data_IF_435701439885
#
_entry.id   IF_435701439885
#
_cell.length_a   1.000
_cell.length_b   1.000
_cell.length_c   1.000
_cell.angle_alpha   90.00
_cell.angle_beta   90.00
_cell.angle_gamma   90.00
#
_symmetry.space_group_name_H-M   'P 1'
#
loop_
_entity.id
_entity.type
_entity.pdbx_description
1 polymer ?
#
# COMPACT_ATOMS: atom_id res chain seq x y z
N UNK A 1 -31.43 8.74 -5.14
CA UNK A 1 -30.87 7.58 -4.42
C UNK A 1 -29.34 7.57 -5.25
N UNK A 2 -29.39 7.47 -6.93
CA UNK A 2 -28.49 7.13 -7.48
C UNK A 2 -27.44 7.80 -7.26
N UNK A 3 -27.69 9.06 -7.31
CA UNK A 3 -26.49 10.17 -6.98
C UNK A 3 -25.48 9.80 -6.19
N UNK A 4 -26.27 9.81 -5.00
CA UNK A 4 -25.40 10.14 -3.78
C UNK A 4 -24.49 8.77 -4.02
N UNK A 5 -25.48 7.34 -4.03
CA UNK A 5 -25.16 6.17 -4.37
C UNK A 5 -23.31 5.39 -5.03
N UNK A 6 -23.74 6.45 -6.04
CA UNK A 6 -22.58 6.32 -7.16
C UNK A 6 -21.54 7.59 -6.78
N UNK A 7 -21.90 8.70 -6.48
CA UNK A 7 -20.69 9.43 -5.98
C UNK A 7 -19.94 8.51 -4.46
N UNK A 8 -20.56 7.81 -3.05
CA UNK A 8 -20.07 7.20 -2.58
C UNK A 8 -19.54 5.75 -2.83
N UNK A 9 -19.65 5.28 -3.78
CA UNK A 9 -18.97 4.03 -4.72
C UNK A 9 -17.62 4.24 -5.29
N UNK A 10 -17.60 5.45 -6.05
CA UNK A 10 -17.14 6.51 -6.63
C UNK A 10 -15.49 6.51 -5.61
N UNK A 11 -15.74 7.37 -4.88
CA UNK A 11 -15.19 7.96 -4.29
C UNK A 11 -14.57 7.09 -3.03
N UNK A 12 -15.43 6.08 -2.17
CA UNK A 12 -14.77 4.96 -1.29
C UNK A 12 -13.68 4.21 -2.04
N UNK A 13 -13.85 3.88 -3.10
CA UNK A 13 -12.80 2.71 -3.74
C UNK A 13 -11.76 3.42 -3.55
N UNK A 14 -11.55 4.74 -4.13
CA UNK A 14 -10.49 5.27 -4.38
C UNK A 14 -9.66 6.16 -3.03
N UNK A 15 -10.21 6.43 -1.85
CA UNK A 15 -9.98 7.47 -1.02
C UNK A 15 -8.43 7.18 -0.14
N UNK A 16 -7.86 8.17 -0.07
CA UNK A 16 -6.43 8.12 0.02
C UNK A 16 -6.05 7.37 1.59
N UNK A 17 -7.29 7.30 2.53
CA UNK A 17 -6.83 6.67 3.85
C UNK A 17 -5.65 7.40 4.40
N UNK A 18 -4.51 6.90 4.39
CA UNK A 18 -3.45 7.42 5.13
C UNK A 18 -2.42 7.95 4.26
N UNK A 19 -1.39 8.62 4.81
CA UNK A 19 -0.47 9.26 4.29
C UNK A 19 0.81 8.13 4.48
N UNK A 20 0.85 7.31 3.57
CA UNK A 20 2.32 6.11 3.65
C UNK A 20 3.57 6.99 2.61
N UNK A 21 4.67 6.84 2.99
CA UNK A 21 5.92 7.14 2.30
C UNK A 21 5.94 5.80 1.39
N UNK A 22 6.17 6.46 -0.13
CA UNK A 22 6.29 6.19 -0.89
C UNK A 22 7.43 5.87 -1.94
N UNK A 23 8.54 5.46 -2.56
CA UNK A 23 9.27 6.15 -3.70
C UNK A 23 8.72 6.09 -4.84
N UNK A 24 9.32 7.13 -5.70
CA UNK A 24 9.03 7.25 -7.23
C UNK A 24 9.10 5.96 -7.92
N UNK A 25 8.01 5.54 -8.28
CA UNK A 25 8.27 4.60 -9.70
C UNK A 25 8.96 4.91 -10.71
N UNK A 26 10.28 5.04 -10.82
CA UNK A 26 11.49 5.20 -11.93
C UNK A 26 11.38 4.03 -12.79
N UNK A 27 12.25 4.21 -13.59
CA UNK A 27 11.94 3.03 -15.40
C UNK A 27 12.96 1.92 -14.71
N UNK A 28 12.12 1.06 -15.15
CA UNK A 28 12.23 -0.46 -14.89
C UNK A 28 13.69 -1.02 -15.04
N UNK A 29 14.50 -0.29 -15.85
CA UNK A 29 15.49 -0.77 -16.00
C UNK A 29 16.52 -0.09 -14.20
N UNK A 30 16.31 0.89 -14.29
CA UNK A 30 16.96 1.22 -12.61
C UNK A 30 16.42 0.76 -11.80
N UNK A 31 14.93 0.11 -11.48
CA UNK A 31 14.44 -0.51 -10.87
C UNK A 31 14.99 -1.78 -10.46
N UNK A 32 15.53 -2.47 -11.68
CA UNK A 32 16.21 -3.93 -12.04
C UNK A 32 17.63 -4.05 -11.11
N UNK A 33 18.53 -2.82 -11.75
CA UNK A 33 19.56 -2.21 -11.63
C UNK A 33 20.02 -1.97 -9.35
N UNK A 34 18.54 -1.14 -9.10
CA UNK A 34 18.54 -1.55 -7.77
C UNK A 34 18.54 -2.74 -6.81
N UNK A 35 17.85 -3.51 -7.36
CA UNK A 35 17.76 -4.70 -6.69
C UNK A 35 19.05 -5.76 -7.37
N UNK A 36 19.80 -5.71 -8.24
CA UNK A 36 20.72 -6.01 -8.54
C UNK A 36 22.27 -6.07 -7.15
N UNK A 37 22.07 -4.10 -7.52
CA UNK A 37 23.04 -3.63 -6.03
C UNK A 37 22.32 -4.40 -4.67
N UNK A 38 21.46 -4.50 -4.14
CA UNK A 38 21.01 -4.86 -2.90
C UNK A 38 21.38 -6.73 -3.19
N UNK A 39 21.32 -7.34 -4.01
CA UNK A 39 21.33 -8.40 -4.50
C UNK A 39 22.86 -8.41 -3.86
N UNK A 40 23.68 -7.73 -4.87
CA UNK A 40 25.45 -7.99 -4.42
C UNK A 40 25.82 -7.26 -3.22
N UNK A 41 25.52 -6.28 -2.73
CA UNK A 41 25.68 -6.19 -1.43
C UNK A 41 25.54 -7.10 -0.26
N UNK A 42 24.11 -7.82 0.04
CA UNK A 42 24.24 -9.01 0.69
C UNK A 42 25.09 -9.94 0.37
N UNK A 43 25.14 -10.17 -0.94
CA UNK A 43 26.47 -11.31 -1.30
C UNK A 43 27.96 -10.95 -0.70
N UNK A 44 28.24 -9.79 -0.95
CA UNK A 44 29.73 -9.00 -0.19
C UNK A 44 29.75 -8.94 1.29
N UNK A 45 28.83 -8.49 2.11
CA UNK A 45 28.69 -8.74 3.48
C UNK A 45 28.79 -10.07 3.96
N UNK A 46 29.83 -10.16 5.10
CA UNK A 46 30.94 -11.63 5.47
C UNK A 46 30.17 -12.03 6.23
N UNK A 47 28.51 -11.54 7.16
CA UNK A 47 27.91 -12.55 6.91
C UNK A 47 26.94 -11.18 7.98
N UNK A 48 25.62 -11.99 8.89
CA UNK A 48 25.46 -11.64 9.75
C UNK A 48 23.47 -10.39 9.18
N UNK A 49 22.79 -9.77 10.01
CA UNK A 49 22.10 -9.06 9.81
C UNK A 49 21.73 -8.06 9.17
N UNK A 50 22.59 -7.59 8.59
CA UNK A 50 22.85 -6.55 7.19
C UNK A 50 22.60 -7.41 5.71
N UNK A 51 23.37 -8.82 5.24
CA UNK A 51 23.50 -9.61 4.59
C UNK A 51 21.45 -9.59 4.83
N UNK A 52 20.95 -10.06 5.65
CA UNK A 52 19.75 -10.48 5.75
C UNK A 52 18.76 -9.71 5.04
N UNK A 53 19.21 -8.48 5.44
CA UNK A 53 18.04 -7.07 5.17
C UNK A 53 18.26 -6.81 3.41
N UNK A 54 19.27 -6.83 3.17
CA UNK A 54 20.23 -6.32 1.95
C UNK A 54 19.00 -7.45 1.05
N UNK A 55 19.23 -8.80 1.19
CA UNK A 55 18.24 -9.97 0.63
C UNK A 55 17.07 -10.29 0.48
N UNK A 56 16.56 -9.57 1.90
CA UNK A 56 14.79 -9.81 1.75
C UNK A 56 14.59 -8.59 0.96
N UNK A 57 15.55 -7.43 1.16
CA UNK A 57 14.72 -6.06 0.53
C UNK A 57 14.62 -6.12 -0.98
N UNK A 58 16.20 -6.99 -1.67
CA UNK A 58 15.94 -7.73 -3.26
C UNK A 58 15.02 -8.23 -3.98
N UNK A 59 14.66 -9.40 -3.00
CA UNK A 59 13.32 -10.23 -2.78
C UNK A 59 12.09 -9.42 -2.70
N UNK A 60 11.51 -8.34 -2.19
CA UNK A 60 10.01 -7.54 -1.86
C UNK A 60 10.56 -6.75 -3.23
N UNK A 61 11.43 -6.43 -3.47
CA UNK A 61 11.37 -5.45 -4.99
C UNK A 61 11.34 -5.72 -5.73
N UNK A 62 12.30 -7.40 -5.85
CA UNK A 62 12.37 -7.94 -7.80
C UNK A 62 10.45 -7.93 -7.47
N UNK A 63 9.53 -9.04 -5.99
CA UNK A 63 8.34 -9.12 -6.44
C UNK A 63 7.69 -7.77 -6.81
N UNK A 64 7.85 -6.88 -6.20
CA UNK A 64 7.11 -6.06 -6.66
C UNK A 64 6.98 -5.69 -7.86
N UNK A 65 8.25 -5.32 -8.58
CA UNK A 65 8.80 -5.13 -10.03
C UNK A 65 7.66 -5.89 -10.85
N UNK A 66 7.45 -7.16 -10.68
CA UNK A 66 6.83 -8.44 -11.75
C UNK A 66 5.36 -7.90 -11.38
N UNK A 67 5.16 -7.49 -9.96
CA UNK A 67 3.91 -7.04 -10.40
C UNK A 67 3.41 -6.27 -10.81
N UNK A 68 4.35 -4.77 -10.51
CA UNK A 68 3.96 -3.57 -11.23
C UNK A 68 4.13 -3.66 -12.85
N UNK A 69 4.21 -4.51 -13.21
CA UNK A 69 4.79 -5.13 -14.86
C UNK A 69 3.28 -5.45 -15.30
N UNK A 70 2.49 -6.12 -14.31
CA UNK A 70 1.62 -6.90 -14.58
C UNK A 70 1.52 -8.37 -14.76
N UNK A 71 2.71 -8.79 -13.79
CA UNK A 71 3.08 -10.77 -13.96
C UNK A 71 2.70 -11.31 -12.52
N UNK A 72 1.41 -11.21 -12.09
CA UNK A 72 1.02 -11.49 -10.62
C UNK A 72 1.41 -13.01 -10.56
N UNK A 73 1.44 -14.26 -11.58
CA UNK A 73 1.74 -15.24 -10.68
C UNK A 73 3.39 -15.45 -10.35
N UNK A 74 4.13 -15.03 -11.51
CA UNK A 74 5.16 -15.27 -11.00
C UNK A 74 5.71 -13.97 -9.65
N UNK A 75 5.14 -13.04 -9.56
CA UNK A 75 5.05 -11.86 -8.44
C UNK A 75 4.73 -13.19 -7.03
N UNK A 76 3.77 -13.99 -7.15
CA UNK A 76 3.69 -14.88 -6.49
C UNK A 76 4.35 -15.78 -5.96
N UNK A 77 5.26 -17.09 -7.17
CA UNK A 77 6.38 -17.21 -7.30
C UNK A 77 7.52 -17.26 -6.42
N UNK A 78 8.05 -15.59 -6.73
CA UNK A 78 9.11 -14.69 -5.87
C UNK A 78 8.50 -14.90 -4.52
N UNK A 79 7.35 -14.60 -4.27
CA UNK A 79 7.11 -14.35 -2.49
C UNK A 79 6.97 -15.82 -1.95
N UNK A 80 7.09 -17.17 -2.83
CA UNK A 80 7.08 -18.30 -2.71
C UNK A 80 8.36 -18.73 -2.14
N UNK A 81 9.04 -18.31 -3.01
CA UNK A 81 11.07 -18.83 -3.44
C UNK A 81 11.57 -17.92 -2.20
N UNK A 82 11.40 -16.74 -1.53
CA UNK A 82 11.86 -15.77 -0.39
C UNK A 82 11.64 -16.26 0.40
N UNK A 83 9.87 -16.63 1.23
CA UNK A 83 9.79 -17.56 2.01
C UNK A 83 10.31 -19.29 2.10
N UNK A 84 10.61 -19.68 1.01
CA UNK A 84 11.53 -21.14 1.36
C UNK A 84 12.73 -21.26 1.32
N UNK A 85 12.99 -19.96 1.13
CA UNK A 85 14.52 -19.36 1.97
C UNK A 85 14.94 -19.43 3.44
N UNK A 86 13.53 -19.96 4.38
CA UNK A 86 13.96 -19.75 5.50
C UNK A 86 13.48 -21.50 5.92
N UNK A 87 12.91 -21.96 5.06
CA UNK A 87 12.34 -23.01 5.44
C UNK A 87 12.63 -24.34 6.58
N UNK A 88 14.23 -24.37 5.97
CA UNK A 88 14.96 -25.36 6.92
C UNK A 88 15.72 -24.98 8.32
N UNK A 89 15.51 -23.47 8.94
CA UNK A 89 16.10 -22.75 9.60
C UNK A 89 15.55 -22.11 10.86
N UNK A 90 14.24 -23.04 10.89
CA UNK A 90 13.60 -22.62 12.45
C UNK A 90 14.35 -23.66 13.50
N UNK A 91 14.11 -22.70 14.64
CA UNK A 91 13.65 -21.59 14.98
C UNK A 91 14.32 -20.35 14.38
N UNK A 92 13.46 -19.54 14.23
CA UNK A 92 14.47 -17.85 13.95
C UNK A 92 14.17 -16.87 15.05
N UNK A 93 14.91 -16.15 15.15
CA UNK A 93 14.77 -15.03 15.88
C UNK A 93 13.82 -13.98 15.70
N UNK A 94 13.22 -12.90 16.31
CA UNK A 94 11.85 -12.22 15.67
C UNK A 94 12.17 -11.08 14.42
N UNK A 95 13.36 -10.39 14.15
CA UNK A 95 13.76 -10.29 13.17
C UNK A 95 13.83 -10.78 11.70
N UNK A 96 14.25 -11.84 11.72
CA UNK A 96 14.65 -12.94 10.59
C UNK A 96 13.24 -13.54 10.74
N UNK A 97 12.78 -13.79 11.87
CA UNK A 97 10.88 -14.36 11.34
C UNK A 97 9.84 -13.70 10.94
N UNK A 98 10.25 -12.10 11.11
CA UNK A 98 9.36 -11.05 10.72
C UNK A 98 9.91 -11.25 9.03
N UNK A 99 10.94 -10.96 8.54
CA UNK A 99 11.78 -10.94 6.93
C UNK A 99 10.87 -12.43 6.41
N UNK A 100 11.11 -13.59 6.87
CA UNK A 100 10.19 -15.06 6.39
C UNK A 100 8.85 -14.60 6.36
N UNK A 101 8.08 -13.96 7.31
CA UNK A 101 6.72 -13.36 6.66
C UNK A 101 6.55 -12.48 6.55
N UNK A 102 7.42 -11.55 5.84
CA UNK A 102 6.86 -10.57 4.85
C UNK A 102 6.42 -10.94 3.50
N UNK A 103 6.80 -12.26 2.63
CA UNK A 103 6.31 -12.47 1.25
C UNK A 103 5.00 -12.81 1.92
N UNK A 104 4.42 -13.39 3.07
CA UNK A 104 3.21 -13.76 2.93
C UNK A 104 2.56 -12.60 3.16
N UNK A 105 2.83 -11.56 3.69
CA UNK A 105 2.09 -10.08 3.53
C UNK A 105 2.03 -9.82 2.14
N UNK A 106 3.28 -9.83 1.47
CA UNK A 106 3.26 -9.28 0.17
C UNK A 106 2.23 -10.06 -0.58
N UNK A 107 1.92 -11.54 -0.45
CA UNK A 107 0.83 -12.69 -0.86
C UNK A 107 -0.57 -11.48 -1.09
N UNK A 108 -0.84 -11.04 0.27
CA UNK A 108 -2.01 -10.39 0.58
C UNK A 108 -2.13 -8.70 0.12
N UNK A 109 -0.93 -8.08 -0.40
CA UNK A 109 -1.27 -6.98 -0.95
C UNK A 109 -1.11 -7.07 -2.55
N UNK A 110 -0.56 -7.97 -2.80
CA UNK A 110 -0.65 -8.47 -4.69
C UNK A 110 -2.32 -9.07 -4.25
N UNK A 111 -2.98 -9.61 -3.70
CA UNK A 111 -4.52 -9.56 -3.83
C UNK A 111 -5.24 -8.25 -3.95
N UNK A 112 -5.11 -7.20 -2.79
CA UNK A 112 -5.28 -6.09 -3.11
C UNK A 112 -5.13 -5.08 -4.13
N UNK A 113 -4.13 -5.27 -4.67
CA UNK A 113 -3.74 -4.87 -6.30
C UNK A 113 -4.77 -5.27 -6.93
N UNK A 114 -5.37 -6.56 -7.39
CA UNK A 114 -5.87 -7.23 -7.95
C UNK A 114 -6.97 -7.43 -7.70
N UNK A 115 -7.79 -6.39 -6.73
CA UNK A 115 -9.32 -6.30 -6.70
C UNK A 115 -9.84 -7.73 -5.75
N UNK A 116 -8.98 -8.16 -4.97
CA UNK A 116 -9.04 -9.44 -4.33
C UNK A 116 -9.28 -8.79 -2.83
N UNK A 117 -9.84 -7.86 -2.59
CA UNK A 117 -9.81 -7.62 -0.78
C UNK A 117 -10.21 -8.47 -0.26
N UNK A 118 -11.00 -9.16 0.15
CA UNK A 118 -11.99 -10.05 0.57
C UNK A 118 -10.49 -11.22 0.72
N UNK A 119 -10.25 -11.33 -0.32
CA UNK A 119 -9.22 -12.65 -0.04
C UNK A 119 -7.92 -12.12 0.51
N UNK A 120 -7.39 -10.68 -0.09
CA UNK A 120 -6.41 -10.35 0.95
C UNK A 120 -6.65 -10.41 2.92
N UNK A 121 -7.77 -9.74 3.04
CA UNK A 121 -7.87 -9.80 4.44
C UNK A 121 -8.02 -11.00 5.23
N UNK A 122 -9.26 -11.96 4.31
CA UNK A 122 -8.69 -13.49 5.01
C UNK A 122 -7.40 -13.84 5.27
N UNK A 123 -6.75 -14.00 4.23
CA UNK A 123 -5.29 -14.56 4.45
C UNK A 123 -4.62 -13.47 5.54
N UNK A 124 -4.48 -12.15 5.36
CA UNK A 124 -3.99 -11.81 6.83
C UNK A 124 -5.06 -12.22 8.09
N UNK A 125 -5.81 -12.35 8.09
CA UNK A 125 -6.67 -13.20 9.61
C UNK A 125 -6.16 -14.36 9.63
N UNK A 126 -5.68 -14.85 8.69
CA UNK A 126 -5.35 -16.90 9.34
C UNK A 126 -4.24 -16.45 9.47
N UNK A 127 -3.47 -15.76 8.68
CA UNK A 127 -1.79 -15.44 9.23
C UNK A 127 -1.71 -15.06 10.99
N UNK A 128 -2.60 -13.97 11.22
CA UNK A 128 -1.84 -13.46 12.03
C UNK A 128 -2.65 -14.39 13.34
N UNK A 129 -4.06 -15.11 12.91
CA UNK A 129 -4.58 -15.97 14.00
C UNK A 129 -3.73 -17.21 13.84
N UNK A 130 -2.84 -17.68 13.54
CA UNK A 130 -1.96 -18.96 13.30
C UNK A 130 -0.55 -18.97 14.36
N UNK A 131 -0.41 -17.54 13.88
CA UNK A 131 1.04 -16.96 14.82
C UNK A 131 0.42 -16.85 15.87
N UNK A 132 -0.76 -16.18 16.18
CA UNK A 132 -0.82 -15.73 17.55
C UNK A 132 -1.16 -17.02 18.50
N UNK A 133 -2.27 -17.74 17.77
CA UNK A 133 -2.40 -19.34 18.07
C UNK A 133 -1.61 -20.25 18.72
N UNK A 134 -0.40 -20.19 17.96
CA UNK A 134 0.86 -21.29 17.84
C UNK A 134 0.38 -22.46 17.17
N UNK A 135 -0.52 -22.28 16.07
CA UNK A 135 -1.07 -23.22 15.28
C UNK A 135 -0.71 -23.33 13.86
N UNK A 136 -0.43 -24.90 13.46
CA UNK A 136 -0.27 -24.90 12.14
C UNK A 136 -1.00 -24.49 10.76
N UNK A 137 -0.83 -23.54 9.86
CA UNK A 137 -1.90 -22.63 8.73
C UNK A 137 -1.06 -23.14 7.54
N UNK A 138 -1.95 -22.77 6.16
CA UNK A 138 -1.63 -23.10 5.13
C UNK A 138 -2.05 -21.77 4.52
N UNK A 139 -1.06 -20.93 4.14
CA UNK A 139 -1.53 -19.83 3.05
C UNK A 139 -0.74 -19.85 1.60
N UNK A 140 -2.19 -19.69 0.89
CA UNK A 140 -1.43 -20.18 -0.78
C UNK A 140 -0.63 -21.48 -1.26
N UNK A 141 -1.02 -22.43 0.28
CA UNK A 141 -0.47 -23.62 -0.52
C UNK A 141 1.30 -23.62 -0.07
N UNK A 142 1.07 -22.74 1.24
CA UNK A 142 2.11 -22.87 2.11
C UNK A 142 1.94 -22.79 2.99
N UNK A 143 2.76 -24.28 3.57
CA UNK A 143 2.38 -24.22 5.60
C UNK A 143 3.07 -23.35 6.02
N UNK A 144 2.82 -23.10 6.85
CA UNK A 144 3.59 -21.83 8.37
C UNK A 144 3.49 -22.53 9.44
N UNK A 145 4.36 -22.38 10.39
CA UNK A 145 4.26 -23.73 11.24
C UNK A 145 3.98 -22.43 12.30
N UNK A 146 2.64 -21.88 12.92
CA UNK A 146 2.90 -21.00 13.69
C UNK A 146 3.57 -20.83 15.11
N UNK A 147 3.12 -22.01 15.58
CA UNK A 147 4.10 -22.53 16.87
C UNK A 147 5.56 -22.89 16.76
N UNK A 148 6.58 -22.76 16.11
CA UNK A 148 7.59 -23.75 15.79
C UNK A 148 8.51 -22.41 15.05
N UNK A 149 7.85 -20.95 14.70
CA UNK A 149 8.71 -19.90 13.83
C UNK A 149 9.86 -19.22 15.00
N UNK A 150 9.63 -19.20 15.96
CA UNK A 150 10.02 -18.52 16.85
C UNK A 150 10.48 -19.43 17.93
N UNK A 151 11.35 -19.59 18.83
CA UNK A 151 11.94 -20.14 20.19
C UNK A 151 11.48 -19.11 21.43
N UNK A 152 11.70 -18.29 21.21
CA UNK A 152 12.20 -17.16 22.86
C UNK A 152 10.18 -16.51 22.40
N UNK A 153 9.73 -16.41 23.86
CA UNK A 153 8.29 -15.64 24.01
C UNK A 153 8.65 -14.35 23.41
N UNK A 154 9.20 -13.73 24.26
CA UNK A 154 9.84 -12.47 23.40
C UNK A 154 9.58 -11.88 21.91
N UNK A 155 10.47 -13.01 21.03
CA UNK A 155 10.70 -12.78 19.55
C UNK A 155 8.96 -13.26 18.98
N UNK A 156 8.13 -14.08 19.56
CA UNK A 156 7.23 -14.41 19.41
C UNK A 156 5.91 -13.65 19.88
N UNK A 157 6.15 -13.02 20.69
CA UNK A 157 5.52 -11.37 21.26
C UNK A 157 5.63 -10.16 20.06
N UNK A 158 6.91 -9.88 19.91
CA UNK A 158 7.38 -8.85 18.63
C UNK A 158 6.77 -9.25 17.08
N UNK A 159 6.66 -10.33 17.24
CA UNK A 159 5.94 -10.97 15.62
C UNK A 159 4.38 -11.03 15.54
N UNK A 160 4.23 -11.24 16.48
CA UNK A 160 2.02 -10.75 16.61
C UNK A 160 1.94 -9.84 16.70
N UNK A 161 2.76 -8.97 17.76
CA UNK A 161 2.40 -7.55 17.29
C UNK A 161 3.02 -7.04 16.00
N UNK A 162 3.37 -6.72 15.93
CA UNK A 162 4.06 -6.57 14.55
C UNK A 162 3.07 -6.93 13.03
N UNK A 163 3.05 -8.56 13.36
CA UNK A 163 1.24 -8.74 12.42
C UNK A 163 -0.08 -7.93 12.92
N UNK A 164 -0.27 -7.63 13.98
CA UNK A 164 -1.31 -7.29 14.28
C UNK A 164 -1.24 -5.93 13.60
N UNK A 165 -0.30 -5.38 13.80
CA UNK A 165 -0.14 -3.98 12.89
C UNK A 165 -0.46 -4.23 11.37
N UNK A 166 0.23 -5.12 10.63
CA UNK A 166 0.09 -4.84 9.55
C UNK A 166 -1.73 -5.17 9.34
N UNK A 167 -2.65 -6.65 9.82
CA UNK A 167 -3.69 -6.92 9.78
C UNK A 167 -4.88 -5.46 9.62
N UNK A 168 -4.34 -4.55 11.20
CA UNK A 168 -5.19 -3.66 11.39
C UNK A 168 -5.17 -2.67 10.09
N UNK A 169 -3.55 -2.51 9.26
CA UNK A 169 -4.07 -1.72 8.56
C UNK A 169 -4.26 -2.18 7.55
N UNK A 170 -3.77 -2.60 6.83
CA UNK A 170 -3.79 -3.83 5.32
C UNK A 170 -5.09 -4.56 5.33
N UNK A 171 -5.09 -4.97 6.20
CA UNK A 171 -6.83 -5.77 6.69
C UNK A 171 -7.70 -4.32 6.41
N UNK A 172 -7.72 -3.17 6.98
CA UNK A 172 -8.80 -2.36 6.54
C UNK A 172 -8.49 -1.92 5.24
N UNK A 173 -7.49 -1.72 4.86
CA UNK A 173 -7.35 -1.19 3.15
C UNK A 173 -7.78 -2.48 2.11
N UNK A 174 -7.93 -3.42 2.82
CA UNK A 174 -8.09 -4.08 1.62
C UNK A 174 -9.81 -3.92 1.62
N UNK A 175 -10.40 -4.29 2.81
CA UNK A 175 -11.99 -4.49 3.35
C UNK A 175 -12.42 -2.79 2.58
N UNK A 176 -11.99 -2.17 2.39
CA UNK A 176 -12.31 -0.61 1.91
C UNK A 176 -11.85 -0.47 0.41
N UNK A 177 -11.04 -1.24 0.03
CA UNK A 177 -10.67 -1.36 -1.43
C UNK A 177 -11.51 -2.25 -2.13
N UNK A 178 -12.22 -2.77 -1.13
CA UNK A 178 -13.78 -3.87 -1.73
C UNK A 178 -14.73 -3.08 -1.60
N UNK A 179 -15.00 -1.75 -1.20
CA UNK A 179 -16.23 -0.95 -0.55
C UNK A 179 -16.81 -1.66 0.27
N UNK A 180 -15.66 -2.14 1.00
CA UNK A 180 -17.09 -3.18 2.50
C UNK A 180 -16.37 -2.10 3.35
N UNK A 181 -17.06 -0.66 3.63
CA UNK A 181 -16.74 -0.04 4.64
C UNK A 181 -17.29 -0.57 6.14
N UNK A 182 -18.00 -1.18 6.70
CA UNK A 182 -18.99 -1.18 7.63
C UNK A 182 -18.04 -2.55 7.76
N UNK A 183 -17.90 -3.52 7.32
CA UNK A 183 -16.51 -4.17 7.64
C UNK A 183 -15.30 -3.66 8.05
N UNK A 184 -15.13 -3.02 7.26
CA UNK A 184 -13.28 -2.13 7.40
C UNK A 184 -13.80 -0.92 8.87
N UNK A 185 -14.68 -0.85 8.98
CA UNK A 185 -14.85 -0.09 10.28
C UNK A 185 -15.09 -0.92 11.54
N UNK A 186 -15.74 -1.66 11.21
CA UNK A 186 -15.89 -3.00 12.20
C UNK A 186 -14.65 -3.71 12.82
N UNK A 187 -13.72 -4.15 11.48
CA UNK A 187 -12.20 -4.48 12.08
C UNK A 187 -11.48 -3.87 12.22
N UNK A 188 -11.55 -2.55 12.05
CA UNK A 188 -10.31 -1.42 12.92
C UNK A 188 -11.12 -1.35 14.70
N UNK A 189 -12.36 -1.65 14.45
CA UNK A 189 -12.88 -1.51 15.97
C UNK A 189 -12.28 -2.62 16.69
N UNK A 190 -12.89 -3.64 16.41
CA UNK A 190 -12.12 -5.25 16.89
C UNK A 190 -10.34 -5.38 17.31
N UNK A 191 -9.99 -4.83 16.12
CA UNK A 191 -8.39 -4.23 16.27
C UNK A 191 -8.02 -3.20 16.92
N UNK A 192 -9.11 -2.16 18.03
CA UNK A 192 -8.39 -1.28 18.78
C UNK A 192 -7.70 0.25 17.81
N UNK A 193 -8.07 0.37 16.53
CA UNK A 193 -7.48 0.83 15.68
C UNK A 193 -8.01 2.42 15.27
N UNK A 194 -9.14 2.80 16.11
CA UNK A 194 -10.15 3.48 16.31
C UNK A 194 -9.72 4.71 17.09
N UNK A 195 -8.68 5.60 17.07
CA UNK A 195 -8.20 6.32 17.81
C UNK A 195 -9.17 7.85 17.72
N UNK A 196 -8.60 8.67 18.11
CA UNK A 196 -9.24 10.33 18.13
C UNK A 196 -8.43 10.44 16.48
N UNK A 197 -7.32 10.50 15.96
CA UNK A 197 -6.76 10.95 14.83
C UNK A 197 -7.54 10.50 13.56
N UNK A 198 -7.39 10.93 12.50
CA UNK A 198 -7.62 10.50 11.44
C UNK A 198 -7.31 9.65 10.70
N UNK A 199 -6.85 8.61 11.28
CA UNK A 199 -6.01 7.72 10.01
C UNK A 199 -7.21 6.57 9.70
N UNK A 200 -6.63 5.40 9.42
CA UNK A 200 -7.66 4.80 8.74
C UNK A 200 -8.85 4.11 9.38
N UNK A 201 -8.70 3.82 10.40
CA UNK A 201 -9.50 3.40 11.14
C UNK A 201 -10.97 3.99 11.55
N UNK A 202 -10.19 5.35 11.96
CA UNK A 202 -11.46 6.52 12.18
C UNK A 202 -12.07 6.78 10.42
N UNK A 203 -11.60 7.13 9.67
CA UNK A 203 -12.08 7.42 8.41
C UNK A 203 -12.57 5.70 7.36
N UNK A 204 -12.86 4.97 7.96
CA UNK A 204 -13.19 3.63 7.71
C UNK A 204 -14.72 4.13 8.42
N UNK A 205 -15.10 4.34 10.04
CA UNK A 205 -16.15 4.22 10.42
C UNK A 205 -17.14 5.66 9.65
N UNK A 206 -16.25 6.68 9.54
CA UNK A 206 -16.58 7.93 9.08
C UNK A 206 -18.01 7.26 7.35
N UNK A 207 -16.94 6.63 6.94
CA UNK A 207 -17.58 6.42 5.41
C UNK A 207 -18.74 5.43 5.73
N UNK A 208 -18.49 4.45 6.64
CA UNK A 208 -19.46 3.20 6.88
C UNK A 208 -20.60 3.92 7.67
N UNK A 209 -20.70 4.92 8.30
CA UNK A 209 -21.67 5.99 8.54
C UNK A 209 -22.48 6.48 7.33
N UNK A 210 -21.60 7.26 6.43
CA UNK A 210 -22.22 7.74 5.08
C UNK A 210 -22.61 6.58 3.98
N UNK A 211 -21.94 5.62 4.02
CA UNK A 211 -22.65 4.69 2.95
C UNK A 211 -23.85 4.04 3.85
N UNK A 212 -24.24 4.06 5.19
CA UNK A 212 -25.13 3.44 5.80
C UNK A 212 -25.89 4.28 5.92
N UNK A 213 -25.90 5.42 5.62
CA UNK A 213 -27.36 6.74 5.54
C UNK A 213 -27.51 7.21 6.66
N UNK A 214 -26.38 7.34 7.94
CA UNK A 214 -25.90 7.71 9.23
C UNK A 214 -25.33 8.83 9.39
N UNK A 215 -25.56 10.21 8.59
CA UNK A 215 -24.88 11.13 8.14
C UNK A 215 -24.87 12.14 9.62
N UNK A 216 -25.18 12.21 10.71
CA UNK A 216 -25.24 12.91 11.85
C UNK A 216 -24.26 12.04 12.44
N UNK A 217 -24.28 10.57 12.72
CA UNK A 217 -22.90 9.62 13.32
C UNK A 217 -21.89 10.33 12.52
N UNK A 218 -21.69 9.75 11.15
CA UNK A 218 -20.37 10.47 9.91
C UNK A 218 -20.11 12.00 10.76
N UNK A 219 -21.11 12.87 10.59
CA UNK A 219 -20.87 14.11 11.03
C UNK A 219 -19.85 14.57 12.10
N UNK A 220 -20.82 13.63 13.50
CA UNK A 220 -20.66 13.63 15.14
C UNK A 220 -18.84 13.25 15.22
N UNK A 221 -18.69 11.85 14.60
CA UNK A 221 -17.21 11.53 14.03
C UNK A 221 -16.01 12.26 13.76
N UNK A 222 -16.26 13.23 12.80
CA UNK A 222 -15.36 14.37 11.68
C UNK A 222 -15.26 15.18 13.11
N UNK A 223 -16.46 15.83 13.47
CA UNK A 223 -15.89 16.79 14.25
C UNK A 223 -15.25 16.49 15.61
N UNK A 224 -15.36 15.05 16.05
CA UNK A 224 -14.89 14.95 17.71
C UNK A 224 -13.06 14.19 17.52
N UNK A 225 -12.94 14.46 15.87
CA UNK A 225 -11.68 14.11 15.53
C UNK A 225 -10.90 15.13 15.67
N UNK A 226 -9.63 14.68 15.83
CA UNK A 226 -8.13 15.38 16.37
C UNK A 226 -7.40 15.20 14.96
N UNK A 227 -7.26 15.81 14.40
CA UNK A 227 -6.45 15.65 13.08
C UNK A 227 -4.94 16.81 13.46
N UNK A 228 -4.02 15.66 13.52
CA UNK A 228 -2.94 16.51 14.33
C UNK A 228 -1.87 16.72 12.95
N UNK A 229 -2.07 16.32 11.79
CA UNK A 229 -1.46 16.97 10.57
C UNK A 229 -2.01 17.36 9.23
N UNK A 230 -1.21 18.54 8.61
CA UNK A 230 -1.67 19.22 7.56
C UNK A 230 -3.18 17.95 6.05
N UNK A 231 -2.61 16.79 6.38
CA UNK A 231 -2.80 15.91 5.30
C UNK A 231 -4.38 15.28 5.67
N UNK A 232 -3.75 15.32 7.60
CA UNK A 232 -5.60 15.32 8.02
C UNK A 232 -6.71 15.72 8.13
N UNK A 233 -6.51 17.29 7.98
CA UNK A 233 -7.11 18.13 7.76
C UNK A 233 -8.29 18.22 6.17
N UNK A 234 -7.12 18.44 5.67
CA UNK A 234 -7.56 17.85 4.04
C UNK A 234 -8.26 16.49 4.06
N UNK A 235 -8.19 15.52 4.53
CA UNK A 235 -9.20 14.40 4.51
C UNK A 235 -10.15 14.82 5.15
N UNK A 236 -9.87 15.37 6.74
CA UNK A 236 -11.56 15.97 7.13
C UNK A 236 -12.19 16.82 6.20
N UNK A 237 -11.95 17.41 5.39
CA UNK A 237 -12.46 18.31 4.89
C UNK A 237 -13.36 17.41 3.51
N UNK A 238 -12.69 16.72 2.82
CA UNK A 238 -13.04 15.99 1.95
C UNK A 238 -14.28 14.86 2.86
N UNK A 239 -14.40 14.24 3.83
CA UNK A 239 -15.23 13.59 4.63
C UNK A 239 -16.25 14.31 4.89
N UNK A 240 -16.19 15.78 5.21
CA UNK A 240 -17.14 16.53 5.25
C UNK A 240 -17.85 17.30 3.96
N UNK A 241 -17.15 17.47 2.99
CA UNK A 241 -18.07 17.90 1.89
C UNK A 241 -18.72 15.91 1.33
N UNK A 242 -18.40 14.72 1.72
CA UNK A 242 -18.76 13.57 1.53
C UNK A 242 -20.52 13.68 2.32
N UNK A 243 -20.31 13.68 3.30
CA UNK A 243 -21.46 13.82 4.37
C UNK A 243 -22.47 14.92 3.81
N UNK A 244 -22.20 15.85 3.89
CA UNK A 244 -22.96 16.89 3.20
C UNK A 244 -23.60 17.22 2.13
N UNK A 245 -22.79 16.55 1.04
CA UNK A 245 -23.49 15.93 0.07
C UNK A 245 -24.29 15.03 0.06
N UNK A 246 -24.19 13.92 0.65
CA UNK A 246 -24.96 13.08 1.28
C UNK A 246 -26.37 13.26 2.29
N UNK A 247 -26.29 14.28 2.43
CA UNK A 247 -26.98 15.04 3.29
C UNK A 247 -28.09 15.52 2.19
N UNK A 248 -28.01 15.85 1.33
CA UNK A 248 -28.68 16.75 -0.13
C UNK A 248 -28.34 18.03 0.83
N UNK A 249 -27.02 18.41 1.32
CA UNK A 249 -26.87 20.19 1.17
C UNK A 249 -25.99 20.54 0.26
N UNK A 250 -25.89 21.89 0.26
CA UNK A 250 -25.43 22.71 -0.24
C UNK A 250 -23.67 22.60 -0.02
N UNK A 251 -22.79 22.22 -0.80
CA UNK A 251 -21.99 21.81 0.01
C UNK A 251 -20.49 22.89 -0.18
N UNK A 252 -20.81 24.03 -0.70
CA UNK A 252 -20.33 25.33 -1.63
C UNK A 252 -19.13 25.57 -0.76
N UNK A 253 -19.20 25.80 0.99
CA UNK A 253 -18.33 26.28 1.45
C UNK A 253 -17.98 25.03 2.05
N UNK A 254 -17.90 23.85 2.27
CA UNK A 254 -17.28 22.44 2.55
C UNK A 254 -15.77 22.63 1.27
N UNK A 255 -16.38 22.26 0.10
CA UNK A 255 -15.69 22.63 -1.01
C UNK A 255 -14.60 23.31 -1.13
N UNK A 256 -15.33 24.66 -0.82
CA UNK A 256 -13.97 25.51 -1.02
C UNK A 256 -12.96 25.35 0.23
N UNK A 257 -13.24 24.79 1.04
CA UNK A 257 -12.52 24.21 2.16
C UNK A 257 -11.70 23.44 2.26
N UNK A 258 -12.24 22.21 1.36
CA UNK A 258 -11.87 20.76 0.82
C UNK A 258 -10.71 22.01 -0.12
N UNK A 259 -10.96 22.32 -1.01
CA UNK A 259 -9.77 23.06 -1.63
C UNK A 259 -8.66 23.57 -1.08
N UNK A 260 -9.03 24.75 -0.56
CA UNK A 260 -7.92 25.15 0.26
C UNK A 260 -7.07 24.28 0.99
N UNK A 261 -7.75 23.39 1.87
CA UNK A 261 -6.80 22.25 2.35
C UNK A 261 -5.95 21.32 1.92
N UNK A 262 -6.25 21.21 0.75
CA UNK A 262 -5.15 20.63 -0.46
C UNK A 262 -4.03 21.00 -0.80
N UNK A 263 -4.58 22.42 -1.21
CA UNK A 263 -3.66 23.66 -1.53
C UNK A 263 -3.03 24.04 -0.95
N UNK A 264 -3.08 24.08 0.48
CA UNK A 264 -2.06 24.36 1.88
C UNK A 264 -0.69 23.14 1.75
N UNK A 265 -1.16 21.78 1.24
CA UNK A 265 -0.22 21.13 1.57
C UNK A 265 0.79 20.86 0.75
N UNK A 266 2.10 21.11 1.48
CA UNK A 266 3.10 20.98 1.05
C UNK A 266 3.75 19.64 0.13
N UNK A 267 4.40 19.76 -1.12
CA UNK A 267 4.94 19.10 -1.70
C UNK A 267 5.95 18.54 -1.36
N UNK A 268 5.41 16.92 -1.21
CA UNK A 268 6.71 16.10 -0.43
C UNK A 268 6.87 14.92 -1.16
N UNK A 269 8.14 14.58 -2.13
CA UNK A 269 7.89 13.90 -3.09
C UNK A 269 7.68 12.33 -2.60
N UNK A 270 7.88 11.64 -1.44
CA UNK A 270 7.61 10.57 -0.60
C UNK A 270 6.34 10.31 -0.44
N UNK A 271 5.40 11.57 -0.73
CA UNK A 271 3.73 11.47 0.01
C UNK A 271 3.64 11.50 -1.77
N UNK A 272 4.20 11.81 -2.69
CA UNK A 272 3.30 11.63 -4.17
C UNK A 272 1.93 10.40 -4.56
N UNK A 273 2.53 10.01 -4.05
CA UNK A 273 0.90 8.94 -4.92
C UNK A 273 -0.14 9.13 -3.70
N UNK A 274 -0.08 9.67 -2.32
CA UNK A 274 -1.03 10.07 -1.24
C UNK A 274 -1.75 11.13 -1.80
N UNK A 275 -0.80 12.06 -2.22
CA UNK A 275 -1.38 13.47 -2.42
C UNK A 275 -1.82 13.33 -3.91
N UNK A 276 -1.47 12.57 -4.53
CA UNK A 276 -2.04 12.28 -5.61
C UNK A 276 -3.88 11.94 -5.91
N UNK A 277 -3.75 10.88 -5.33
CA UNK A 277 -4.99 10.05 -4.75
C UNK A 277 -6.23 10.97 -4.21
N UNK A 278 -5.71 12.02 -2.66
CA UNK A 278 -5.91 12.80 -2.28
C UNK A 278 -6.45 13.90 -3.41
N UNK A 279 -6.02 14.50 -4.32
CA UNK A 279 -5.94 15.69 -5.37
C UNK A 279 -7.39 14.84 -6.12
N UNK A 280 -6.70 13.84 -6.76
CA UNK A 280 -8.07 13.20 -7.11
C UNK A 280 -9.33 12.72 -6.37
N UNK A 281 -9.58 12.52 -5.46
CA UNK A 281 -10.59 12.77 -4.59
C UNK A 281 -10.86 14.29 -4.19
N UNK A 282 -10.56 15.03 -4.33
CA UNK A 282 -10.92 16.65 -4.30
C UNK A 282 -11.88 16.95 -5.56
N UNK A 283 -11.05 16.37 -6.64
CA UNK A 283 -11.48 16.38 -7.91
C UNK A 283 -13.09 15.88 -8.25
N UNK A 284 -13.01 14.49 -7.66
CA UNK A 284 -14.40 13.92 -7.92
C UNK A 284 -15.34 14.70 -6.84
N UNK A 285 -15.16 15.07 -5.55
CA UNK A 285 -15.78 15.87 -4.63
C UNK A 285 -16.18 17.09 -5.01
N UNK A 286 -15.24 17.85 -6.37
CA UNK A 286 -15.91 19.50 -6.27
C UNK A 286 -16.94 19.35 -7.71
N UNK A 287 -17.20 18.07 -8.02
CA UNK A 287 -18.63 18.10 -9.00
C UNK A 287 -18.33 19.36 -10.13
N UNK A 288 -18.17 18.98 -11.04
CA UNK A 288 -17.92 19.95 -12.42
C UNK A 288 -16.66 21.04 -11.80
N UNK A 289 -15.88 21.01 -12.83
CA UNK A 289 -14.81 22.14 -12.89
C UNK A 289 -14.88 23.05 -13.17
N UNK A 290 -15.93 23.86 -12.48
CA UNK A 290 -16.96 25.06 -13.20
C UNK A 290 -16.27 26.58 -12.50
N UNK A 291 -15.32 25.94 -11.35
CA UNK A 291 -14.41 27.06 -10.77
C UNK A 291 -13.09 27.53 -11.18
N UNK A 292 -12.52 28.33 -11.26
CA UNK A 292 -11.23 28.49 -11.32
C UNK A 292 -10.14 27.49 -10.83
N UNK A 293 -10.63 27.78 -9.40
CA UNK A 293 -9.96 26.85 -8.22
C UNK A 293 -9.87 25.47 -8.76
N UNK A 294 -10.77 24.85 -8.83
CA UNK A 294 -10.88 23.21 -9.36
C UNK A 294 -9.84 23.13 -10.29
N UNK A 295 -10.10 24.12 -11.28
CA UNK A 295 -9.31 23.97 -12.78
C UNK A 295 -7.96 23.39 -12.23
N UNK A 296 -7.49 23.81 -10.70
CA UNK A 296 -5.75 24.22 -10.74
C UNK A 296 -4.91 22.99 -10.30
N UNK A 297 -6.12 22.21 -9.78
CA UNK A 297 -5.89 20.80 -8.63
C UNK A 297 -5.27 19.84 -10.28
N UNK A 298 -5.86 19.57 -11.39
CA UNK A 298 -5.21 19.04 -12.28
C UNK A 298 -3.61 19.63 -12.54
N UNK A 299 -3.63 20.96 -13.12
CA UNK A 299 -2.05 21.66 -13.52
C UNK A 299 -1.34 21.35 -12.77
N UNK A 300 -1.56 21.22 -11.58
CA UNK A 300 -0.58 20.64 -10.14
C UNK A 300 -0.46 19.70 -10.26
N UNK A 301 -1.35 18.43 -10.15
CA UNK A 301 -0.92 17.48 -10.30
C UNK A 301 -0.14 16.69 -11.29
N UNK A 302 -0.68 16.97 -12.53
CA UNK A 302 0.53 16.88 -13.69
C UNK A 302 1.61 17.02 -13.50
N UNK A 303 1.82 18.57 -12.65
CA UNK A 303 3.46 19.13 -12.68
C UNK A 303 3.83 18.20 -11.80
N UNK A 304 3.41 18.13 -11.00
CA UNK A 304 4.25 16.87 -9.53
C UNK A 304 4.59 15.82 -10.48
N UNK A 305 3.26 14.83 -11.20
CA UNK A 305 3.76 14.10 -11.38
C UNK A 305 5.19 13.84 -12.74
N UNK A 306 5.06 14.77 -13.34
CA UNK A 306 6.17 15.35 -14.31
C UNK A 306 7.68 15.77 -13.66
N UNK A 307 7.70 16.53 -12.09
CA UNK A 307 8.91 16.26 -11.50
C UNK A 307 9.03 15.73 -11.17
N UNK A 308 8.64 14.70 -10.65
CA UNK A 308 9.05 13.40 -10.10
C UNK A 308 9.24 12.18 -10.67
N UNK A 309 8.47 12.17 -12.11
CA UNK A 309 8.67 11.14 -12.67
C UNK A 309 7.91 9.87 -12.27
N UNK A 310 7.02 9.84 -11.10
CA UNK A 310 6.60 8.55 -10.75
C UNK A 310 5.68 8.20 -11.51
N UNK A 311 5.77 7.00 -12.10
CA UNK A 311 5.01 6.14 -13.01
C UNK A 311 3.74 5.54 -12.37
N UNK A 312 3.68 5.62 -10.90
CA UNK A 312 2.22 4.88 -10.48
C UNK A 312 1.47 6.59 -10.24
N UNK A 313 1.98 7.58 -9.68
CA UNK A 313 1.14 8.74 -10.46
C UNK A 313 0.65 9.17 -11.60
N UNK A 314 1.73 8.78 -12.77
CA UNK A 314 1.21 9.43 -14.14
C UNK A 314 0.11 8.36 -14.43
N UNK A 315 -0.10 6.82 -13.73
CA UNK A 315 -0.66 6.40 -14.37
C UNK A 315 -2.67 6.63 -13.98
N UNK A 316 -2.03 6.78 -12.82
CA UNK A 316 -3.03 7.30 -12.20
C UNK A 316 -4.30 8.50 -12.76
N UNK A 317 -3.45 9.57 -13.17
CA UNK A 317 -3.59 10.62 -14.00
C UNK A 317 -4.05 10.41 -14.93
N UNK A 318 -3.09 10.09 -15.81
CA UNK A 318 -3.73 9.05 -16.89
C UNK A 318 -5.23 8.90 -17.00
N UNK A 319 -5.55 8.30 -16.51
CA UNK A 319 -6.74 7.28 -15.94
C UNK A 319 -7.69 8.03 -15.75
N UNK A 320 -7.54 8.97 -14.85
CA UNK A 320 -8.72 9.90 -14.41
C UNK A 320 -8.50 11.14 -15.64
N UNK A 321 -10.33 11.18 -16.02
CA UNK A 321 -10.69 11.93 -16.79
C UNK A 321 -10.78 13.41 -16.76
N UNK A 322 -11.10 14.10 -15.71
CA UNK A 322 -10.52 15.19 -15.35
C UNK A 322 -8.85 15.95 -15.86
N UNK A 323 -8.37 14.91 -15.10
CA UNK A 323 -6.82 15.26 -15.46
C UNK A 323 -6.39 14.76 -16.46
N UNK A 324 -6.94 13.77 -17.43
CA UNK A 324 -6.37 13.36 -18.69
C UNK A 324 -6.97 14.85 -19.54
N UNK A 325 -8.28 15.07 -19.68
CA UNK A 325 -8.69 16.38 -20.49
C UNK A 325 -7.87 17.86 -20.13
N UNK A 326 -7.31 17.73 -18.82
CA UNK A 326 -6.67 19.27 -18.51
C UNK A 326 -5.40 19.25 -19.13
N UNK A 327 -4.34 18.19 -19.34
CA UNK A 327 -3.52 17.67 -20.01
C UNK A 327 -3.39 18.32 -21.17
N UNK A 328 -1.95 19.31 -21.50
CA UNK A 328 -1.59 19.53 -23.11
C UNK A 328 -1.07 17.49 -23.78
N UNK A 329 -1.33 17.89 -24.73
CA UNK A 329 -0.85 16.38 -25.62
C UNK A 329 0.54 16.45 -25.28
N UNK A 330 2.04 17.33 -24.88
CA UNK A 330 3.24 16.86 -24.73
C UNK A 330 3.08 16.68 -23.49
N UNK A 331 2.49 17.31 -22.11
CA UNK A 331 2.50 16.72 -20.97
C UNK A 331 1.80 15.04 -20.58
N UNK A 332 0.63 14.50 -21.88
CA UNK A 332 0.52 13.58 -21.99
C UNK A 332 1.23 12.43 -21.93
N UNK A 333 2.13 13.23 -23.35
CA UNK A 333 3.31 12.04 -23.97
C UNK A 333 3.72 11.44 -23.15
N UNK A 334 4.41 12.89 -22.31
CA UNK A 334 5.97 12.52 -21.31
C UNK A 334 5.12 11.58 -20.33
N UNK A 335 4.02 11.74 -19.27
CA UNK A 335 4.06 11.00 -18.64
C UNK A 335 3.40 9.60 -18.86
N UNK A 336 2.71 9.33 -20.70
CA UNK A 336 2.44 8.33 -20.95
C UNK A 336 4.02 7.11 -21.05
N UNK A 337 5.03 8.13 -21.72
CA UNK A 337 6.50 7.42 -21.49
C UNK A 337 6.88 7.19 -20.51
N UNK A 338 6.74 8.07 -19.26
CA UNK A 338 7.19 7.95 -18.09
C UNK A 338 6.18 6.01 -17.60
N UNK A 339 5.66 5.91 -17.60
CA UNK A 339 4.72 4.83 -17.48
C UNK A 339 5.22 3.76 -18.23
N UNK A 340 5.22 3.90 -19.24
CA UNK A 340 5.59 2.74 -20.86
C UNK A 340 7.55 2.36 -19.79
N UNK A 341 8.20 3.56 -19.67
CA UNK A 341 9.87 3.47 -19.34
C UNK A 341 9.99 2.59 -17.93
N UNK A 342 8.81 2.47 -17.07
CA UNK A 342 8.91 2.12 -15.50
C UNK A 342 8.36 0.54 -16.02
N UNK A 343 7.74 0.29 -17.20
CA UNK A 343 7.12 -0.62 -17.44
C UNK A 343 5.62 -1.24 -16.97
N UNK A 344 4.62 -0.54 -16.03
CA UNK A 344 3.94 -0.97 -16.08
C UNK A 344 2.82 -1.48 -16.45
N UNK A 345 2.39 -2.59 -16.30
CA UNK A 345 0.87 -3.74 -16.82
C UNK A 345 1.50 -3.90 -18.38
N UNK A 346 2.83 -3.57 -19.01
CA UNK A 346 3.37 -4.15 -19.65
C UNK A 346 2.83 -6.02 -20.25
N UNK A 347 2.59 -6.81 -19.23
CA UNK A 347 2.77 -8.24 -19.20
C UNK A 347 4.06 -8.65 -19.53
N UNK A 348 5.23 -8.32 -19.86
CA UNK A 348 6.37 -8.86 -20.11
C UNK A 348 7.44 -8.13 -19.73
N UNK A 349 8.55 -8.76 -19.24
CA UNK A 349 9.86 -7.95 -18.77
C UNK A 349 10.76 -8.29 -20.05
N UNK A 350 11.79 -7.46 -20.45
CA UNK A 350 12.51 -7.45 -21.73
C UNK A 350 13.64 -8.77 -20.94
N UNK A 351 13.71 -9.56 -22.00
CA UNK A 351 14.84 -10.38 -21.98
C UNK A 351 15.48 -10.62 -20.88
N UNK A 352 16.74 -9.55 -20.93
CA UNK A 352 17.85 -9.08 -20.84
C UNK A 352 17.73 -8.52 -19.19
N UNK A 353 16.88 -7.81 -19.54
CA UNK A 353 16.17 -7.49 -17.44
C UNK A 353 15.67 -7.99 -16.91
N UNK A 354 14.84 -9.37 -17.53
CA UNK A 354 14.85 -10.92 -16.36
C UNK A 354 15.62 -11.37 -16.18
N UNK A 355 16.22 -11.31 -17.30
CA UNK A 355 17.64 -12.30 -16.76
C UNK A 355 18.46 -12.24 -15.51
N UNK A 356 18.71 -10.48 -15.41
CA UNK A 356 19.55 -9.90 -14.55
C UNK A 356 18.59 -9.74 -13.18
N UNK A 357 16.91 -10.01 -13.31
CA UNK A 357 16.27 -9.95 -11.90
C UNK A 357 16.48 -10.96 -11.68
N UNK A 358 16.19 -12.10 -12.18
CA UNK A 358 16.09 -14.06 -11.96
C UNK A 358 17.76 -14.10 -10.80
N UNK A 359 18.79 -13.53 -11.42
CA UNK A 359 19.89 -13.54 -11.09
C UNK A 359 20.35 -13.24 -9.60
N UNK A 360 19.49 -11.85 -10.02
CA UNK A 360 19.66 -11.00 -8.39
C UNK A 360 18.73 -12.23 -7.11
N UNK A 361 17.92 -12.42 -7.69
CA UNK A 361 17.15 -13.28 -6.90
C UNK A 361 17.80 -14.68 -6.49
N UNK A 362 18.31 -15.38 -7.05
CA UNK A 362 18.88 -16.42 -6.93
C UNK A 362 20.49 -16.09 -6.09
N UNK A 363 21.32 -14.70 -6.07
CA UNK A 363 22.26 -14.36 -5.38
C UNK A 363 21.15 -14.06 -3.86
N UNK A 364 20.33 -13.11 -3.92
CA UNK A 364 19.55 -13.19 -2.33
C UNK A 364 19.30 -14.62 -1.68
N UNK A 365 19.09 -15.08 -2.61
CA UNK A 365 18.74 -16.37 -2.10
C UNK A 365 19.60 -17.57 -1.12
N UNK A 366 20.55 -17.36 -2.15
CA UNK A 366 22.29 -18.07 -1.51
C UNK A 366 22.44 -17.07 -0.27
N UNK A 367 22.78 -15.35 -0.63
CA UNK A 367 22.70 -14.77 0.42
C UNK A 367 22.27 -15.29 2.04
N UNK A 368 20.43 -15.31 1.76
CA UNK A 368 20.12 -16.11 3.13
C UNK A 368 20.58 -17.27 3.65
N UNK A 369 20.30 -18.31 2.57
CA UNK A 369 21.16 -19.59 3.01
C UNK A 369 22.41 -19.34 3.95
N UNK A 370 22.70 -18.32 3.58
CA UNK A 370 24.54 -18.61 3.77
C UNK A 370 24.63 -17.82 5.36
N UNK A 371 23.91 -16.75 5.56
CA UNK A 371 23.55 -16.06 6.70
C UNK A 371 22.75 -16.97 8.05
N UNK A 372 22.01 -16.97 6.96
CA UNK A 372 20.89 -18.41 8.69
C UNK A 372 22.33 -19.72 8.87
N UNK A 373 23.08 -20.43 8.50
CA UNK A 373 23.81 -21.60 8.17
C UNK A 373 24.70 -21.01 9.14
N UNK A 374 25.36 -19.65 9.31
CA UNK A 374 26.56 -19.24 10.06
C UNK A 374 25.89 -18.89 11.21
N UNK A 375 24.43 -18.30 11.51
CA UNK A 375 24.17 -18.28 12.64
C UNK A 375 23.67 -19.55 13.18
N UNK A 376 23.48 -20.53 12.96
CA UNK A 376 23.38 -21.57 13.51
C UNK A 376 24.43 -22.31 14.18
N UNK A 377 25.78 -21.76 13.53
CA UNK A 377 27.20 -22.33 13.91
C UNK A 377 27.69 -21.74 14.93
N UNK A 378 27.66 -20.29 15.27
CA UNK A 378 27.52 -19.08 16.55
C UNK A 378 27.10 -19.59 17.68
N UNK A 379 25.89 -20.21 17.49
CA UNK A 379 24.94 -20.20 18.51
C UNK A 379 25.27 -22.43 19.14
N UNK A 380 25.63 -22.99 18.65
CA UNK A 380 25.87 -24.21 18.76
C UNK A 380 27.34 -24.24 19.94
N UNK A 381 28.03 -23.60 19.67
CA UNK A 381 30.18 -23.49 20.01
C UNK A 381 29.54 -22.15 21.25
#
# INVERSE_FOLDING_TARGET
MGVAEDLLAQVGRRFPLVARPRPACGPLHARVSEVNALARAAAASSSGPEALTAAAEAHNKAALIVSDVGLPDLARTLCRRHWDAYQDTWPLDGRTARRALEPLVNLARLHIRDGHGDRAHGLLRTLHRGIAEGTDIVIDGILVPGGRLTAAPDDHWALRHWLWTVVLADGTRALAAAGRWEQAAAHAEASRGVGRRLLDGRQAVVLAHCTGGRLTAARAVIDESEPAELWERAVAACLTVVCDRSAGKTADQSVATMIRCYEDLPAAASLGAFQARLGLTVIDLAESITTPASRRIPARLTRQALTTSDAHVARELLAHQACSTAMTIAERSELSEAVRAAGLGLGLIPPTLRVDLMAAVETAETAIGRALTRARVTTVG
#
